data_IF_993734592355
#
_entry.id   IF_993734592355
#
_cell.length_a   1.000
_cell.length_b   1.000
_cell.length_c   1.000
_cell.angle_alpha   90.00
_cell.angle_beta   90.00
_cell.angle_gamma   90.00
#
_symmetry.space_group_name_H-M   'P 1'
#
loop_
_entity.id
_entity.type
_entity.pdbx_description
1 polymer ?
#
# COMPACT_ATOMS: atom_id res chain seq x y z
N UNK A 1 20.33 2.42 11.09
CA UNK A 1 18.84 1.56 11.20
C UNK A 1 17.64 2.49 9.85
N UNK A 2 17.12 2.04 9.46
CA UNK A 2 16.22 2.77 8.57
C UNK A 2 15.17 2.88 9.00
N UNK A 3 14.35 3.53 9.92
CA UNK A 3 13.23 3.84 10.05
C UNK A 3 11.64 3.62 9.03
N UNK A 4 11.03 2.78 9.84
CA UNK A 4 9.91 2.10 8.51
C UNK A 4 8.48 3.28 8.90
N UNK A 5 8.59 3.75 7.77
CA UNK A 5 6.82 4.70 7.77
C UNK A 5 5.86 3.91 8.18
N UNK A 6 5.48 4.43 9.37
CA UNK A 6 4.36 3.53 9.57
C UNK A 6 3.46 4.52 9.81
N UNK A 7 1.92 4.36 9.30
CA UNK A 7 0.54 5.81 9.61
C UNK A 7 -0.25 4.69 10.04
N UNK A 8 -1.36 5.25 10.60
CA UNK A 8 -2.27 4.66 10.86
C UNK A 8 -3.35 4.80 9.89
N UNK A 9 -4.90 3.90 9.89
CA UNK A 9 -6.22 4.26 8.81
C UNK A 9 -6.31 4.86 8.82
N UNK A 10 -6.52 6.26 9.73
CA UNK A 10 -7.33 7.47 9.86
C UNK A 10 -6.97 8.39 8.83
N UNK A 11 -5.63 8.72 9.04
CA UNK A 11 -4.03 9.10 8.59
C UNK A 11 -4.14 8.85 6.88
N UNK A 12 -3.98 7.50 6.93
CA UNK A 12 -3.89 7.19 5.66
C UNK A 12 -5.68 7.52 4.44
N UNK A 13 -6.69 7.18 5.49
CA UNK A 13 -7.73 8.10 4.69
C UNK A 13 -7.51 9.23 4.27
N UNK A 14 -7.21 10.11 5.09
CA UNK A 14 -7.13 11.41 4.85
C UNK A 14 -6.12 11.54 3.47
N UNK A 15 -5.17 11.13 3.33
CA UNK A 15 -3.99 10.88 2.05
C UNK A 15 -4.69 10.51 1.24
N UNK A 16 -5.80 9.62 0.86
CA UNK A 16 -6.47 9.17 0.25
C UNK A 16 -7.36 10.49 -0.35
N UNK A 17 -8.46 10.90 0.83
CA UNK A 17 -9.14 11.86 0.15
C UNK A 17 -8.67 13.12 -0.34
N UNK A 18 -7.45 13.00 0.08
CA UNK A 18 -6.73 14.59 -0.52
C UNK A 18 -6.05 14.13 -1.85
N UNK A 19 -6.33 13.14 -2.36
CA UNK A 19 -5.69 12.76 -3.61
C UNK A 19 -3.78 12.95 -3.49
N UNK A 20 -3.57 12.08 -2.06
CA UNK A 20 -1.80 12.32 -1.97
C UNK A 20 -1.07 11.29 -2.13
N UNK A 21 -1.84 9.95 -2.47
CA UNK A 21 -1.24 8.50 -2.20
C UNK A 21 -1.52 7.96 -2.97
N UNK A 22 -0.84 6.41 -3.33
CA UNK A 22 -0.90 5.30 -4.10
C UNK A 22 -1.59 4.36 -2.96
N UNK A 23 -2.66 3.84 -2.74
CA UNK A 23 -2.95 3.53 -1.94
C UNK A 23 -2.91 1.80 -2.19
N UNK A 24 -2.31 0.60 -1.54
CA UNK A 24 -2.00 -0.36 -2.42
C UNK A 24 -2.09 -1.67 -1.25
N UNK A 25 -3.01 -2.55 -1.76
CA UNK A 25 -3.40 -3.94 -0.94
C UNK A 25 -2.40 -4.81 -1.73
N UNK A 26 -1.52 -5.30 -1.00
CA UNK A 26 -0.48 -6.43 -0.94
C UNK A 26 -0.88 -7.60 -0.51
N UNK A 27 -1.95 -7.89 -0.55
CA UNK A 27 -2.38 -9.21 -0.04
C UNK A 27 -2.77 -9.85 -1.32
N UNK A 28 -2.57 -11.23 -1.39
CA UNK A 28 -3.34 -12.36 -2.18
C UNK A 28 -4.93 -11.82 -2.47
N UNK A 29 -4.66 -12.64 -3.87
CA UNK A 29 -6.48 -12.52 -4.45
C UNK A 29 -7.41 -13.12 -3.35
N UNK A 30 -7.22 -14.52 -3.34
CA UNK A 30 -8.17 -14.90 -2.27
C UNK A 30 -8.54 -14.34 -1.12
N UNK A 31 -7.46 -13.67 -0.74
CA UNK A 31 -7.27 -12.92 0.56
C UNK A 31 -8.36 -12.11 0.22
N UNK A 32 -8.70 -10.69 -0.79
CA UNK A 32 -9.70 -9.97 -1.29
C UNK A 32 -10.78 -10.39 -1.65
N UNK A 33 -11.39 -11.79 -1.81
CA UNK A 33 -12.21 -12.57 -2.33
C UNK A 33 -13.32 -12.70 -1.09
N UNK A 34 -12.38 -13.35 0.44
CA UNK A 34 -12.66 -13.58 1.22
C UNK A 34 -13.69 -12.28 2.32
N UNK A 35 -12.85 -11.16 1.68
CA UNK A 35 -13.21 -10.25 2.99
C UNK A 35 -13.63 -9.01 2.08
N UNK A 36 -13.28 -8.66 0.94
CA UNK A 36 -13.91 -7.66 -0.42
C UNK A 36 -12.64 -7.22 -0.22
N UNK A 37 -12.25 -5.65 -0.92
CA UNK A 37 -11.68 -4.92 -1.10
C UNK A 37 -11.62 -3.63 -0.33
N UNK A 38 -10.93 -2.71 -0.65
CA UNK A 38 -10.75 -1.36 -0.19
C UNK A 38 -11.04 -0.09 -1.58
N UNK A 39 -11.85 0.40 -1.18
CA UNK A 39 -12.30 1.19 -1.97
C UNK A 39 -10.95 2.18 -2.19
N UNK A 40 -10.52 2.71 -3.51
CA UNK A 40 -9.45 3.42 -3.68
C UNK A 40 -7.71 2.53 -3.40
N UNK A 41 -8.07 1.48 -3.11
CA UNK A 41 -6.54 0.45 -2.93
C UNK A 41 -6.48 -0.05 -5.04
N UNK A 42 -4.94 0.03 -4.81
CA UNK A 42 -4.74 -0.78 -6.51
C UNK A 42 -4.23 -1.96 -5.67
N UNK A 43 -4.62 -3.46 -6.38
CA UNK A 43 -4.34 -4.77 -5.97
C UNK A 43 -2.62 -4.79 -6.80
N UNK A 44 -1.69 -5.05 -5.79
CA UNK A 44 -0.63 -5.25 -6.39
C UNK A 44 0.16 -6.11 -5.37
N UNK A 45 -0.14 -7.65 -5.68
CA UNK A 45 0.49 -8.56 -4.39
C UNK A 45 1.89 -8.59 -4.52
N UNK A 46 2.34 -8.84 -2.94
CA UNK A 46 3.11 -8.64 -2.35
C UNK A 46 4.75 -9.15 -3.18
N UNK A 47 4.50 -10.19 -3.96
CA UNK A 47 5.58 -11.05 -4.81
C UNK A 47 5.25 -10.22 -6.30
N UNK A 48 4.74 -9.00 -6.44
CA UNK A 48 5.34 -8.31 -7.61
C UNK A 48 5.74 -7.10 -7.06
N UNK A 49 6.19 -6.88 -6.51
CA UNK A 49 5.86 -4.84 -5.84
C UNK A 49 7.55 -4.45 -6.00
N UNK A 50 8.33 -5.40 -6.42
CA UNK A 50 9.70 -5.08 -7.21
C UNK A 50 9.89 -4.50 -7.66
N UNK A 51 8.43 -4.70 -8.61
CA UNK A 51 8.42 -3.64 -10.28
C UNK A 51 7.90 -2.47 -9.67
N UNK A 52 7.99 -2.08 -8.69
CA UNK A 52 8.12 -0.68 -8.27
C UNK A 52 9.57 0.14 -8.50
N UNK A 53 10.40 -0.66 -8.23
CA UNK A 53 11.78 -0.05 -8.63
C UNK A 53 12.24 0.49 -10.41
N UNK A 54 10.92 -0.19 -11.08
CA UNK A 54 11.75 0.00 -12.30
C UNK A 54 10.82 0.64 -13.08
N UNK A 55 11.02 2.35 -13.41
CA UNK A 55 10.34 3.49 -13.77
C UNK A 55 9.56 2.85 -15.36
N UNK A 56 10.08 1.59 -15.58
CA UNK A 56 9.71 1.99 -17.32
C UNK A 56 8.23 0.58 -16.94
N UNK A 57 7.79 0.15 -15.82
CA UNK A 57 7.43 -1.19 -15.44
C UNK A 57 5.79 -0.24 -16.04
N UNK A 58 5.05 -1.31 -16.12
CA UNK A 58 3.59 -1.09 -16.75
C UNK A 58 2.35 -0.39 -15.54
N UNK A 59 3.01 -0.69 -14.24
CA UNK A 59 2.17 0.18 -13.32
C UNK A 59 2.33 1.81 -13.43
N UNK A 60 3.49 2.23 -13.92
CA UNK A 60 3.71 3.47 -13.77
C UNK A 60 3.55 3.93 -15.30
N UNK A 61 3.43 3.27 -16.36
CA UNK A 61 3.26 3.61 -17.85
C UNK A 61 1.65 3.97 -17.77
N UNK A 62 0.86 2.52 -17.36
CA UNK A 62 -0.31 2.87 -17.47
C UNK A 62 -1.31 3.77 -16.51
N UNK A 63 -0.44 4.49 -15.17
CA UNK A 63 -0.85 5.37 -14.59
C UNK A 63 -1.43 4.79 -13.35
N UNK A 64 -1.37 3.68 -13.34
CA UNK A 64 -2.14 2.81 -11.75
C UNK A 64 -1.48 3.66 -10.67
N UNK A 65 0.14 3.52 -10.93
CA UNK A 65 1.34 4.31 -10.03
C UNK A 65 1.60 5.64 -10.08
N UNK A 66 1.20 6.59 -9.17
CA UNK A 66 1.76 8.01 -9.46
C UNK A 66 2.51 8.39 -8.77
N UNK A 67 4.06 8.10 -9.75
CA UNK A 67 5.73 8.20 -9.44
C UNK A 67 5.73 9.36 -8.12
N UNK A 68 5.10 10.16 -8.25
CA UNK A 68 5.47 11.67 -7.93
C UNK A 68 4.74 11.64 -6.18
N UNK A 69 3.57 10.87 -5.80
CA UNK A 69 2.76 10.54 -4.54
C UNK A 69 3.56 9.77 -3.69
N UNK A 70 3.28 9.62 -2.69
CA UNK A 70 3.49 8.24 -1.65
C UNK A 70 3.07 7.37 -2.29
N UNK A 71 3.90 6.12 -1.65
CA UNK A 71 2.76 4.49 -1.71
C UNK A 71 2.77 4.10 -0.39
N UNK A 72 1.10 4.03 -0.47
CA UNK A 72 0.94 3.19 0.80
C UNK A 72 0.29 2.07 0.68
N UNK A 73 1.55 1.22 1.65
CA UNK A 73 0.89 0.00 1.41
C UNK A 73 0.14 -1.21 2.42
N UNK A 74 -0.78 -1.89 2.49
CA UNK A 74 -1.05 -2.67 3.32
C UNK A 74 -1.37 -4.18 3.29
N UNK A 75 -1.33 -4.67 4.41
CA UNK A 75 -1.38 -6.46 4.39
C UNK A 75 -2.57 -6.60 5.17
N UNK A 76 -2.88 -7.42 5.58
CA UNK A 76 -3.85 -8.27 6.59
C UNK A 76 -3.68 -7.59 8.08
N UNK A 77 -2.68 -7.86 8.48
CA UNK A 77 -2.77 -7.32 9.94
C UNK A 77 -1.56 -6.28 9.88
N UNK A 78 -0.21 -6.31 8.75
CA UNK A 78 0.39 -5.24 9.18
C UNK A 78 2.20 -5.95 9.27
N UNK A 79 2.31 -7.51 8.83
CA UNK A 79 3.86 -7.81 8.78
C UNK A 79 4.27 -7.65 7.81
N UNK A 80 3.39 -8.14 6.59
CA UNK A 80 3.60 -7.81 5.17
C UNK A 80 4.15 -6.76 4.93
N UNK A 81 3.44 -5.74 5.02
CA UNK A 81 3.41 -4.90 4.56
C UNK A 81 4.44 -4.00 5.29
N UNK A 82 5.32 -4.14 6.60
CA UNK A 82 6.19 -3.57 6.85
C UNK A 82 7.34 -4.02 6.58
N UNK A 83 7.59 -5.66 6.73
CA UNK A 83 8.76 -6.01 5.24
C UNK A 83 9.08 -5.68 4.55
N UNK A 84 8.00 -5.50 3.66
CA UNK A 84 7.77 -5.02 2.47
C UNK A 84 8.37 -3.23 1.98
N UNK A 85 8.39 -2.64 2.99
CA UNK A 85 8.80 -1.56 3.14
C UNK A 85 9.94 -1.02 3.68
N UNK A 86 10.27 -1.91 4.34
CA UNK A 86 11.84 -2.29 4.59
C UNK A 86 12.83 -2.47 3.51
N UNK A 87 11.96 -3.77 2.40
CA UNK A 87 13.01 -3.98 1.88
C UNK A 87 13.13 -3.13 0.52
N UNK A 88 11.99 -2.30 0.63
CA UNK A 88 12.06 -1.67 -0.91
C UNK A 88 13.06 -0.45 -0.64
N UNK A 89 12.61 0.16 0.68
CA UNK A 89 13.40 1.49 0.95
C UNK A 89 15.10 0.99 1.02
N UNK A 90 15.33 -0.28 1.69
CA UNK A 90 16.96 -0.62 1.61
C UNK A 90 17.25 -0.83 -0.38
N UNK A 91 16.42 -0.80 -0.76
CA UNK A 91 16.82 -0.72 -2.18
C UNK A 91 16.52 0.26 -3.15
N UNK A 92 16.16 1.09 -2.31
CA UNK A 92 16.27 2.77 -2.84
C UNK A 92 14.92 3.77 -2.93
N UNK A 93 13.78 2.62 -2.78
CA UNK A 93 12.53 3.27 -3.14
C UNK A 93 12.34 4.04 -1.85
N UNK A 94 12.01 5.12 -1.73
CA UNK A 94 11.73 6.09 -0.84
C UNK A 94 10.57 6.74 -0.13
N UNK A 95 9.83 7.01 -1.66
CA UNK A 95 8.65 7.38 -1.07
C UNK A 95 7.27 6.39 -0.69
N UNK A 96 7.50 5.24 0.47
CA UNK A 96 6.97 4.64 1.03
C UNK A 96 6.40 4.37 2.50
N UNK A 97 5.50 4.08 2.76
CA UNK A 97 4.92 3.60 4.17
C UNK A 97 3.98 2.54 4.34
N UNK A 98 3.74 2.26 5.46
CA UNK A 98 2.43 1.12 5.66
C UNK A 98 1.38 1.45 6.40
N UNK A 99 0.32 0.98 6.23
CA UNK A 99 -0.38 1.02 7.77
C UNK A 99 -0.64 -0.09 8.64
N UNK A 100 -0.67 0.69 9.62
CA UNK A 100 -0.17 -0.11 10.99
C UNK A 100 -2.05 -0.62 10.75
N UNK A 101 -1.52 -2.17 11.90
CA UNK A 101 -2.70 -3.32 11.51
C UNK A 101 -3.34 -3.64 10.48
N UNK A 102 -3.00 -2.99 9.09
CA UNK A 102 -3.42 -3.32 8.17
C UNK A 102 -5.01 -3.10 7.70
N UNK A 103 -5.47 -4.25 6.89
CA UNK A 103 -6.75 -4.85 6.94
C UNK A 103 -8.15 -4.02 7.78
N UNK A 104 -7.33 -5.02 9.02
CA UNK A 104 -7.79 -4.97 10.18
C UNK A 104 -7.95 -4.17 10.83
N UNK A 105 -7.53 -2.63 10.77
CA UNK A 105 -7.38 -1.31 11.02
C UNK A 105 -8.32 -0.93 10.56
N UNK A 106 -7.79 -0.95 8.56
CA UNK A 106 -8.56 -0.45 7.88
C UNK A 106 -10.86 -0.73 8.23
N UNK A 107 -10.84 -1.46 8.24
CA UNK A 107 -12.39 -2.70 8.36
C UNK A 107 -13.06 -1.58 9.72
N UNK A 108 -12.38 -0.88 10.40
CA UNK A 108 -12.54 -0.21 11.86
C UNK A 108 -12.64 1.24 11.17
N UNK A 109 -12.19 1.82 9.98
CA UNK A 109 -11.73 2.95 10.11
C UNK A 109 -12.99 3.42 9.08
N UNK A 110 -12.97 4.84 8.57
CA UNK A 110 -13.26 5.33 7.56
C UNK A 110 -13.45 4.94 5.95
N UNK A 111 -13.15 4.02 6.08
CA UNK A 111 -12.36 3.12 4.78
C UNK A 111 -13.44 2.38 4.07
N UNK A 112 -14.04 2.65 3.00
CA UNK A 112 -15.45 1.72 2.34
C UNK A 112 -14.90 0.35 1.90
N UNK A 113 -14.98 -0.80 2.54
CA UNK A 113 -14.84 -1.91 1.77
C UNK A 113 -16.07 -2.25 1.23
N UNK A 114 -15.41 -3.13 -0.26
CA UNK A 114 -16.71 -2.92 -1.34
C UNK A 114 -16.15 -4.54 -1.82
#
# INVERSE_FOLDING_TARGET
MSDIKTINADAAYQMVQENKCNLVDIRELNELELTGRVEGAKHIPMGNLEMLLDPKSDFFKNGQIDKDKEVVLFCAGGIRSEMSVKSLTEKGFKKISHIEGGFGSISNSSFKIV
#
